data_IF_717782018774
#
_entry.id   IF_717782018774
#
_cell.length_a   1.000
_cell.length_b   1.000
_cell.length_c   1.000
_cell.angle_alpha   90.00
_cell.angle_beta   90.00
_cell.angle_gamma   90.00
#
_symmetry.space_group_name_H-M   'P 1'
#
loop_
_entity.id
_entity.type
_entity.pdbx_description
1 polymer ?
#
# COMPACT_ATOMS: atom_id res chain seq x y z
N UNK A 1 22.58 34.29 50.98
CA UNK A 1 21.29 34.10 50.86
C UNK A 1 21.67 33.44 49.43
N UNK A 2 21.63 31.95 49.21
CA UNK A 2 22.23 31.60 47.95
C UNK A 2 20.99 30.71 47.86
N UNK A 3 19.89 31.05 46.38
CA UNK A 3 19.32 30.36 46.05
C UNK A 3 19.17 29.43 45.25
N UNK A 4 19.36 28.25 45.27
CA UNK A 4 19.26 26.96 44.36
C UNK A 4 17.83 27.06 43.54
N UNK A 5 18.53 27.60 42.15
CA UNK A 5 17.40 27.28 41.17
C UNK A 5 17.80 25.61 40.29
N UNK A 6 16.84 25.00 40.91
CA UNK A 6 16.63 23.89 40.27
C UNK A 6 15.95 23.87 38.70
N UNK A 7 16.14 23.43 37.89
CA UNK A 7 15.97 23.23 36.43
C UNK A 7 15.52 21.97 36.61
N UNK A 8 13.85 22.08 36.17
CA UNK A 8 13.37 20.74 35.30
C UNK A 8 13.14 20.64 34.00
N UNK A 9 13.82 19.32 33.55
CA UNK A 9 13.61 18.72 32.02
C UNK A 9 12.59 18.35 32.03
N UNK A 10 11.22 18.54 31.36
CA UNK A 10 10.54 18.41 30.78
C UNK A 10 10.95 17.46 29.51
N UNK A 11 10.44 16.05 29.78
CA UNK A 11 10.80 15.29 28.47
C UNK A 11 9.61 15.33 27.23
N UNK A 12 9.73 16.37 26.00
CA UNK A 12 8.81 15.89 25.12
C UNK A 12 7.99 14.71 25.09
N UNK A 13 6.33 14.56 25.22
CA UNK A 13 6.01 13.69 24.88
C UNK A 13 6.46 13.14 23.50
N UNK A 14 6.19 11.73 23.14
CA UNK A 14 6.54 11.52 21.95
C UNK A 14 5.03 11.27 21.42
N UNK A 15 4.63 12.14 20.26
CA UNK A 15 4.17 11.87 19.32
C UNK A 15 3.76 10.61 19.34
N UNK A 16 3.02 9.57 19.27
CA UNK A 16 2.77 8.25 19.13
C UNK A 16 1.77 8.69 17.66
N UNK A 17 2.06 8.06 16.76
CA UNK A 17 1.29 7.90 15.12
C UNK A 17 0.98 6.44 15.42
N UNK A 18 -0.59 6.39 15.67
CA UNK A 18 -1.38 5.47 15.54
C UNK A 18 -1.56 5.13 14.36
N UNK A 19 -1.26 3.96 14.08
CA UNK A 19 -0.95 3.44 12.34
C UNK A 19 -1.36 1.81 12.49
N UNK A 20 -3.17 1.64 11.96
CA UNK A 20 -3.76 0.29 11.80
C UNK A 20 -3.27 -0.09 10.13
N UNK A 21 -3.74 -1.25 10.27
CA UNK A 21 -3.72 -1.79 9.04
C UNK A 21 -4.92 -1.39 8.31
N UNK A 22 -5.37 -0.93 6.41
CA UNK A 22 -5.84 -0.33 6.13
C UNK A 22 -7.07 -1.61 5.89
N UNK A 23 -7.19 -2.73 5.87
CA UNK A 23 -8.03 -4.08 5.78
C UNK A 23 -7.81 -4.78 7.32
N UNK A 24 -8.39 -5.85 7.02
CA UNK A 24 -8.79 -7.11 7.87
C UNK A 24 -7.49 -8.10 8.11
N UNK A 25 -7.33 -7.98 6.67
CA UNK A 25 -6.25 -8.70 6.48
C UNK A 25 -4.44 -8.90 7.01
N UNK A 26 -4.23 -9.37 8.60
CA UNK A 26 -3.23 -8.85 9.25
C UNK A 26 -1.70 -9.78 9.01
N UNK A 27 -2.10 -10.38 7.61
CA UNK A 27 -1.19 -11.68 7.57
C UNK A 27 0.21 -11.07 7.16
N UNK A 28 0.09 -9.58 7.47
CA UNK A 28 1.83 -8.85 7.32
C UNK A 28 2.44 -9.20 8.24
N UNK A 29 1.86 -9.40 9.89
CA UNK A 29 2.52 -10.06 10.46
C UNK A 29 2.76 -11.38 10.92
N UNK A 30 2.71 -11.87 9.96
CA UNK A 30 2.71 -13.58 10.00
C UNK A 30 3.21 -14.18 8.76
N UNK A 31 3.99 -15.19 8.74
CA UNK A 31 4.85 -16.22 7.87
C UNK A 31 5.82 -14.92 6.61
N UNK A 32 5.80 -15.18 5.36
CA UNK A 32 7.06 -14.42 4.62
C UNK A 32 6.00 -13.33 3.30
N UNK A 33 4.89 -13.20 3.79
CA UNK A 33 3.85 -12.46 3.37
C UNK A 33 2.90 -12.88 1.58
N UNK A 34 3.07 -14.10 1.64
CA UNK A 34 2.32 -14.42 0.48
C UNK A 34 0.79 -14.83 1.06
N UNK A 35 0.66 -14.56 1.93
CA UNK A 35 -1.29 -14.43 2.66
C UNK A 35 -1.39 -13.00 2.71
N UNK A 36 -0.82 -11.71 2.47
CA UNK A 36 -1.12 -10.51 2.54
C UNK A 36 -0.95 -10.17 1.41
N UNK A 37 -0.02 -9.93 0.60
CA UNK A 37 0.20 -9.78 -0.66
C UNK A 37 -0.89 -10.18 -1.81
N UNK A 38 -1.01 -9.46 -2.36
CA UNK A 38 -2.06 -9.50 -4.07
C UNK A 38 -1.07 -9.98 -4.75
N UNK A 39 -1.41 -11.44 -5.47
CA UNK A 39 -0.63 -11.71 -6.72
C UNK A 39 -0.88 -10.85 -7.66
N UNK A 40 0.30 -10.76 -8.51
CA UNK A 40 0.37 -10.11 -10.12
C UNK A 40 -0.35 -11.14 -11.38
N UNK A 41 -0.91 -11.68 -11.66
CA UNK A 41 -0.91 -12.25 -13.39
C UNK A 41 0.12 -11.87 -13.92
N UNK A 42 0.88 -12.48 -14.76
CA UNK A 42 1.93 -12.35 -15.44
C UNK A 42 2.17 -13.61 -16.64
N UNK A 43 2.29 -12.83 -17.55
CA UNK A 43 2.59 -13.84 -18.78
C UNK A 43 3.82 -13.23 -19.64
N UNK A 44 4.52 -14.15 -19.80
CA UNK A 44 5.69 -14.10 -20.10
C UNK A 44 6.64 -14.72 -21.17
N UNK A 45 6.53 -14.56 -22.18
CA UNK A 45 6.65 -15.38 -23.15
C UNK A 45 5.70 -16.63 -23.49
N UNK A 46 5.07 -16.90 -23.08
CA UNK A 46 3.83 -18.16 -23.03
C UNK A 46 3.71 -18.43 -21.40
N UNK A 47 4.89 -18.40 -20.85
CA UNK A 47 4.56 -18.76 -19.39
C UNK A 47 4.05 -18.08 -18.22
N UNK A 48 2.65 -18.57 -17.78
CA UNK A 48 1.52 -17.96 -17.37
C UNK A 48 2.16 -18.14 -15.44
N UNK A 49 2.31 -17.53 -14.80
CA UNK A 49 2.38 -17.31 -12.92
C UNK A 49 1.90 -16.65 -12.79
N UNK A 50 1.56 -16.41 -11.54
CA UNK A 50 1.29 -15.76 -10.35
C UNK A 50 1.55 -15.13 -8.99
N UNK A 51 2.82 -14.49 -9.60
CA UNK A 51 4.10 -14.05 -8.55
C UNK A 51 3.20 -12.82 -7.34
N UNK A 52 3.52 -13.66 -5.86
CA UNK A 52 2.79 -13.17 -4.67
C UNK A 52 3.48 -11.54 -4.42
N UNK A 53 4.87 -11.73 -4.71
CA UNK A 53 5.92 -10.63 -4.75
C UNK A 53 5.54 -9.38 -5.54
N UNK A 54 4.64 -9.24 -6.32
CA UNK A 54 4.41 -8.57 -7.16
C UNK A 54 3.01 -6.99 -6.24
N UNK A 55 3.05 -7.86 -5.37
CA UNK A 55 2.20 -6.75 -4.68
C UNK A 55 2.85 -6.08 -3.64
N UNK A 56 4.34 -6.35 -3.67
CA UNK A 56 5.23 -5.60 -2.61
C UNK A 56 5.53 -3.84 -2.86
N UNK A 57 5.71 -3.06 -2.78
CA UNK A 57 6.59 -1.67 -2.36
C UNK A 57 7.82 -2.46 -3.05
N UNK A 58 8.48 -1.56 -4.27
CA UNK A 58 9.44 -1.83 -4.91
C UNK A 58 9.66 -3.26 -5.97
N UNK A 59 8.27 -3.43 -6.60
CA UNK A 59 8.32 -4.91 -7.17
C UNK A 59 8.44 -3.92 -8.92
N UNK A 60 9.62 -4.90 -9.13
CA UNK A 60 9.56 -4.12 -10.94
C UNK A 60 9.04 -5.39 -11.56
N UNK A 61 8.25 -4.29 -13.15
CA UNK A 61 7.25 -5.33 -13.89
C UNK A 61 7.42 -5.19 -15.25
N UNK A 62 7.21 -5.78 -16.28
CA UNK A 62 7.03 -5.79 -17.71
C UNK A 62 8.51 -5.69 -18.13
N UNK A 63 9.12 -6.65 -18.33
CA UNK A 63 9.75 -6.71 -19.22
C UNK A 63 10.16 -6.63 -20.37
N UNK A 64 11.07 -5.83 -21.21
CA UNK A 64 11.24 -5.26 -22.04
C UNK A 64 12.82 -5.77 -22.55
N UNK A 65 12.87 -7.11 -23.35
CA UNK A 65 14.41 -7.23 -24.62
C UNK A 65 14.54 -5.90 -25.67
N UNK A 66 15.85 -5.62 -24.63
CA UNK A 66 16.76 -4.77 -25.34
C UNK A 66 17.72 -5.21 -26.50
N UNK A 67 18.95 -4.42 -27.14
CA UNK A 67 20.01 -4.89 -27.43
C UNK A 67 21.00 -5.15 -26.05
N UNK A 68 20.80 -4.62 -24.81
CA UNK A 68 21.44 -4.41 -23.81
C UNK A 68 21.34 -5.44 -22.97
N UNK A 69 20.27 -6.23 -23.21
CA UNK A 69 19.52 -7.31 -22.21
C UNK A 69 18.07 -6.45 -21.73
N UNK A 70 17.43 -7.51 -21.02
CA UNK A 70 16.33 -7.67 -20.49
C UNK A 70 15.88 -6.45 -19.72
N UNK A 71 15.30 -5.24 -19.57
CA UNK A 71 14.97 -4.26 -18.92
C UNK A 71 13.60 -4.46 -17.96
N UNK A 72 13.09 -3.52 -16.96
CA UNK A 72 12.11 -3.35 -16.43
C UNK A 72 11.21 -1.90 -16.71
N UNK A 73 10.23 -2.12 -17.06
CA UNK A 73 9.66 -0.50 -17.45
C UNK A 73 8.87 0.15 -16.90
N UNK A 74 8.10 -0.43 -14.90
CA UNK A 74 7.17 -0.15 -14.33
C UNK A 74 7.86 -0.19 -13.10
N UNK A 75 7.74 0.44 -11.92
CA UNK A 75 8.19 0.26 -10.98
C UNK A 75 6.64 0.34 -9.99
N UNK A 76 6.46 -0.57 -8.90
CA UNK A 76 5.48 -0.52 -7.98
C UNK A 76 5.67 0.64 -6.92
N UNK A 77 4.82 1.72 -6.79
CA UNK A 77 5.13 2.74 -5.72
C UNK A 77 4.16 2.44 -4.83
N UNK A 78 3.51 1.86 -4.57
CA UNK A 78 2.46 0.97 -3.20
C UNK A 78 2.61 -0.03 -3.02
N UNK A 79 1.61 -0.54 -1.98
CA UNK A 79 1.24 -2.01 -2.01
C UNK A 79 0.09 -2.63 -2.54
N UNK A 80 0.04 -3.71 -2.95
CA UNK A 80 -1.55 -4.24 -3.04
C UNK A 80 -1.49 -5.53 -1.90
N UNK A 81 -2.77 -5.18 -1.69
CA UNK A 81 -3.29 -6.43 -0.30
C UNK A 81 -4.20 -7.41 -0.31
N UNK A 82 -4.24 -8.18 -0.14
CA UNK A 82 -4.87 -9.38 -0.88
C UNK A 82 -6.26 -9.44 -0.17
N UNK A 83 -6.75 -9.65 -0.58
CA UNK A 83 -8.54 -9.62 0.05
C UNK A 83 -8.53 -11.18 0.85
N UNK A 84 -9.62 -10.98 2.12
CA UNK A 84 -9.57 -11.68 2.67
C UNK A 84 -11.16 -12.56 1.64
N UNK A 85 -11.79 -12.25 1.53
CA UNK A 85 -13.41 -11.81 0.83
C UNK A 85 -13.70 -11.42 -0.32
N UNK A 86 -14.49 -12.32 -1.08
CA UNK A 86 -15.01 -12.17 -2.27
C UNK A 86 -16.18 -12.43 -2.53
N UNK A 87 -16.94 -12.10 -3.68
CA UNK A 87 -18.12 -12.62 -4.44
C UNK A 87 -18.06 -12.85 -4.83
N UNK A 88 -18.94 -13.55 -5.98
CA UNK A 88 -19.33 -14.87 -7.18
C UNK A 88 -18.96 -14.42 -8.54
N UNK A 89 -18.27 -12.69 -8.25
CA UNK A 89 -17.46 -12.65 -9.83
C UNK A 89 -16.04 -12.05 -9.33
N UNK A 90 -15.61 -12.43 -8.17
CA UNK A 90 -14.16 -12.68 -7.71
C UNK A 90 -13.90 -10.92 -7.12
N UNK A 91 -15.44 -10.05 -6.93
CA UNK A 91 -14.72 -8.67 -6.61
C UNK A 91 -14.69 -9.06 -4.83
N UNK A 92 -13.49 -8.03 -4.41
CA UNK A 92 -13.04 -7.47 -3.19
C UNK A 92 -14.14 -7.08 -1.50
N UNK A 93 -14.43 -7.60 -1.06
CA UNK A 93 -15.80 -7.53 0.03
C UNK A 93 -14.73 -6.71 1.23
N UNK A 94 -14.15 -6.76 1.30
CA UNK A 94 -12.87 -6.33 2.66
C UNK A 94 -13.30 -4.99 2.75
N UNK A 95 -13.81 -4.23 4.07
CA UNK A 95 -13.82 -3.25 4.20
C UNK A 95 -12.47 -2.08 4.43
N UNK A 96 -12.50 -1.51 3.54
CA UNK A 96 -11.59 -0.23 3.67
C UNK A 96 -11.43 0.83 4.51
N UNK A 97 -10.43 0.73 5.40
CA UNK A 97 -10.40 2.61 6.44
C UNK A 97 -9.52 2.65 6.67
N UNK A 98 -9.05 3.91 7.27
CA UNK A 98 -7.94 4.82 6.95
C UNK A 98 -6.75 4.23 8.18
N UNK A 99 -5.75 4.15 7.47
CA UNK A 99 -4.75 3.87 8.52
C UNK A 99 -4.55 4.39 10.06
N UNK A 100 -5.40 5.87 9.80
CA UNK A 100 -4.95 7.15 10.64
C UNK A 100 -5.63 7.78 10.78
N UNK A 101 -5.81 8.93 11.71
CA UNK A 101 -6.06 10.54 11.79
C UNK A 101 -5.78 11.09 10.48
N UNK A 102 -6.51 11.87 9.75
CA UNK A 102 -6.20 12.48 8.61
C UNK A 102 -7.47 13.41 7.90
N UNK A 103 -7.34 14.07 7.00
CA UNK A 103 -8.14 14.60 6.21
C UNK A 103 -7.93 13.49 4.31
N UNK A 104 -9.23 13.36 4.01
CA UNK A 104 -9.77 13.24 2.87
C UNK A 104 -9.57 14.42 1.87
N UNK A 105 -8.57 13.96 1.02
CA UNK A 105 -7.99 15.44 0.26
C UNK A 105 -8.78 14.95 -1.82
N UNK A 106 -8.73 13.96 -1.65
CA UNK A 106 -9.43 13.40 -2.58
C UNK A 106 -10.32 11.89 -2.65
N UNK A 107 -11.24 12.05 -3.64
CA UNK A 107 -12.26 10.54 -4.22
C UNK A 107 -12.41 10.73 -4.94
N UNK A 108 -12.37 9.71 -5.73
CA UNK A 108 -12.27 9.09 -7.03
C UNK A 108 -13.74 8.57 -6.95
N UNK A 109 -14.82 9.17 -7.43
CA UNK A 109 -16.54 8.79 -7.91
C UNK A 109 -16.50 7.18 -9.13
N UNK A 110 -15.76 6.97 -9.48
CA UNK A 110 -15.58 5.61 -10.60
C UNK A 110 -14.83 4.73 -9.68
N UNK A 111 -15.62 3.38 -9.07
CA UNK A 111 -14.90 2.34 -8.50
C UNK A 111 -14.53 1.46 -9.57
N UNK A 112 -13.18 0.58 -9.39
CA UNK A 112 -12.04 -0.01 -10.12
C UNK A 112 -10.93 0.72 -10.56
N UNK A 113 -10.84 2.00 -10.38
CA UNK A 113 -9.39 2.51 -10.95
C UNK A 113 -8.69 2.16 -10.31
N UNK A 114 -7.08 2.11 -10.64
CA UNK A 114 -5.95 1.94 -10.44
C UNK A 114 -5.62 3.13 -8.69
N UNK A 115 -6.16 3.85 -8.87
CA UNK A 115 -6.13 5.14 -8.12
C UNK A 115 -7.41 5.51 -7.07
N UNK A 116 -7.40 4.70 -6.41
CA UNK A 116 -8.84 5.15 -5.28
C UNK A 116 -8.74 7.00 -4.49
N UNK A 117 -9.05 6.46 -2.93
CA UNK A 117 -9.37 7.64 -2.04
C UNK A 117 -7.78 8.12 -1.49
N UNK A 118 -7.52 9.14 -1.47
CA UNK A 118 -6.34 9.99 -1.11
C UNK A 118 -6.73 10.85 0.08
N UNK A 119 -6.04 10.57 1.52
CA UNK A 119 -6.17 11.02 2.93
C UNK A 119 -4.29 12.35 3.07
N UNK A 120 -4.51 12.97 3.37
CA UNK A 120 -3.40 13.68 4.02
C UNK A 120 -3.50 13.54 5.41
N UNK A 121 -2.59 13.82 6.25
CA UNK A 121 -2.06 13.63 7.26
C UNK A 121 -2.12 14.70 8.25
N UNK A 122 -2.46 15.12 9.32
CA UNK A 122 -2.79 16.74 9.74
C UNK A 122 -1.74 16.98 10.46
N UNK A 123 -0.27 16.72 10.10
CA UNK A 123 0.84 17.76 10.20
C UNK A 123 1.20 18.46 9.34
N UNK A 124 1.38 19.82 9.44
CA UNK A 124 2.16 20.54 8.29
C UNK A 124 3.54 20.08 7.63
N UNK A 125 3.48 20.06 6.48
CA UNK A 125 3.70 19.56 5.55
C UNK A 125 3.68 18.35 4.94
N UNK A 126 2.78 17.34 5.25
CA UNK A 126 2.56 15.69 5.54
C UNK A 126 1.77 15.92 3.73
N UNK A 127 2.61 14.77 3.05
CA UNK A 127 1.91 14.31 1.53
C UNK A 127 0.77 13.54 2.07
N UNK A 128 -0.03 13.38 0.96
CA UNK A 128 -1.30 12.42 0.78
C UNK A 128 -0.86 10.98 0.60
N UNK A 129 -1.39 10.56 1.12
CA UNK A 129 -1.13 8.65 1.37
C UNK A 129 -2.16 8.34 0.34
N UNK A 130 -1.77 7.48 -0.77
CA UNK A 130 -2.73 6.99 -1.79
C UNK A 130 -3.25 5.51 -1.38
N UNK A 131 -4.42 5.73 -1.41
CA UNK A 131 -5.01 4.33 -1.49
C UNK A 131 -6.37 3.92 -2.38
N UNK A 132 -5.64 3.05 -3.23
CA UNK A 132 -6.33 2.39 -4.37
C UNK A 132 -6.81 1.07 -4.40
N UNK A 133 -8.54 0.37 -4.61
CA UNK A 133 -8.73 -0.42 -4.82
C UNK A 133 -8.80 -0.95 -6.44
N UNK A 134 -7.34 -1.57 -6.34
CA UNK A 134 -7.25 -1.67 -8.26
C UNK A 134 -8.34 -2.81 -8.70
N UNK A 135 -8.68 -2.92 -10.19
CA UNK A 135 -8.76 -3.89 -10.80
C UNK A 135 -8.21 -5.33 -10.59
N UNK A 136 -8.68 -6.18 -10.06
CA UNK A 136 -8.21 -7.81 -10.14
C UNK A 136 -7.39 -8.04 -11.95
N UNK A 137 -7.57 -7.42 -12.80
CA UNK A 137 -7.15 -7.54 -13.93
C UNK A 137 -6.73 -6.61 -14.40
N UNK A 138 -5.67 -6.72 -14.59
CA UNK A 138 -4.54 -5.85 -15.65
C UNK A 138 -4.65 -6.75 -17.34
N UNK A 139 -5.15 -5.41 -18.05
CA UNK A 139 -5.80 -6.03 -18.91
C UNK A 139 -4.25 -6.67 -19.84
N UNK A 140 -4.86 -7.85 -20.73
CA UNK A 140 -3.40 -8.88 -21.16
C UNK A 140 -2.24 -8.13 -22.17
N UNK A 141 -1.40 -7.97 -22.12
CA UNK A 141 -0.41 -7.24 -23.44
C UNK A 141 -1.00 -8.24 -24.38
#
# INVERSE_FOLDING_TARGET
MFGACTLSLSASARDTVDIVLPTDNDALFSGDGAAFYQYVERDYKGAKSTPWEGGRYGFVRDPVDTAGGTIYTRFHEGIDIRPLHRDAQGDPLDEVRAIADGKVVHVNPIAGRHHGLYGSWNKPGARASPFGIGPDVQPPI
#
